data_IF_846814029773
#
_entry.id   IF_846814029773
#
_cell.length_a   1.000
_cell.length_b   1.000
_cell.length_c   1.000
_cell.angle_alpha   90.00
_cell.angle_beta   90.00
_cell.angle_gamma   90.00
#
_symmetry.space_group_name_H-M   'P 1'
#
loop_
_entity.id
_entity.type
_entity.pdbx_description
1 polymer ?
#
# COMPACT_ATOMS: atom_id res chain seq x y z
N UNK A 1 1.08 -8.30 3.06
CA UNK A 1 1.38 -6.96 3.51
C UNK A 1 2.59 -7.43 3.66
N UNK A 2 2.76 -6.27 2.80
CA UNK A 2 4.86 -5.73 2.54
C UNK A 2 4.62 -4.25 3.05
N UNK A 3 5.24 -4.00 4.46
CA UNK A 3 5.35 -2.39 4.91
C UNK A 3 6.72 -2.46 5.00
N UNK A 4 7.09 -1.13 4.63
CA UNK A 4 8.60 -0.60 4.11
C UNK A 4 8.46 -0.14 5.58
N UNK A 5 9.36 -0.27 6.62
CA UNK A 5 9.69 0.74 7.87
C UNK A 5 11.11 1.39 7.55
N UNK A 6 12.07 1.42 6.53
CA UNK A 6 13.02 1.93 5.75
C UNK A 6 12.59 3.02 5.51
N UNK A 7 13.21 4.31 5.75
CA UNK A 7 13.11 5.71 5.50
C UNK A 7 14.39 6.12 4.87
N UNK A 8 14.42 7.21 3.86
CA UNK A 8 15.93 7.89 3.15
C UNK A 8 15.43 9.41 3.10
N UNK A 9 15.98 10.26 3.59
CA UNK A 9 15.92 11.51 3.48
C UNK A 9 17.11 12.23 2.81
N UNK A 10 16.44 12.57 2.33
CA UNK A 10 17.69 13.31 0.89
C UNK A 10 18.34 14.10 1.72
N UNK A 11 19.72 14.14 2.12
CA UNK A 11 20.84 15.42 2.39
C UNK A 11 20.56 15.43 3.94
N UNK A 12 20.01 14.50 5.07
CA UNK A 12 19.71 14.27 6.24
C UNK A 12 20.50 15.57 7.34
N UNK A 13 22.23 15.28 6.77
CA UNK A 13 22.76 16.05 7.79
C UNK A 13 23.92 16.97 7.05
N UNK A 14 23.24 17.31 6.53
CA UNK A 14 23.14 18.60 4.71
C UNK A 14 24.36 18.35 4.13
N UNK A 15 24.91 19.20 3.41
CA UNK A 15 25.28 18.85 1.83
C UNK A 15 26.87 18.55 2.19
N UNK A 16 27.47 18.89 3.23
CA UNK A 16 29.35 18.78 3.39
C UNK A 16 29.37 17.44 4.62
N UNK A 17 30.45 16.57 4.52
CA UNK A 17 30.41 15.54 5.68
C UNK A 17 31.72 15.35 5.93
N UNK A 18 32.30 14.54 7.05
CA UNK A 18 33.69 14.13 7.11
C UNK A 18 33.97 13.06 5.93
N UNK A 19 34.77 12.69 5.46
CA UNK A 19 35.28 11.53 4.49
C UNK A 19 36.35 10.99 5.53
N UNK A 20 36.84 9.63 5.43
CA UNK A 20 37.39 8.54 6.44
C UNK A 20 38.49 8.74 6.33
N UNK A 21 39.06 9.94 5.58
CA UNK A 21 40.89 10.54 5.37
C UNK A 21 40.82 11.67 6.49
N UNK A 22 39.92 11.75 7.23
CA UNK A 22 39.40 13.15 8.24
C UNK A 22 38.72 14.85 7.24
N UNK A 23 38.88 14.27 6.24
CA UNK A 23 38.93 15.76 5.34
C UNK A 23 37.40 16.26 5.66
N UNK A 24 36.99 17.20 4.86
CA UNK A 24 35.63 17.71 4.80
C UNK A 24 35.17 17.48 3.29
N UNK A 25 34.39 17.10 2.68
CA UNK A 25 33.88 16.45 0.88
C UNK A 25 32.12 16.73 1.15
N UNK A 26 32.13 16.99 0.06
CA UNK A 26 30.23 17.27 -0.54
C UNK A 26 30.09 15.87 -0.59
N UNK A 27 28.81 15.66 0.25
CA UNK A 27 28.14 14.29 0.01
C UNK A 27 27.28 13.82 -1.31
N UNK A 28 27.04 14.74 -2.00
CA UNK A 28 26.64 14.55 -3.54
C UNK A 28 28.16 13.94 -4.76
N UNK A 29 28.53 14.68 -5.17
CA UNK A 29 29.87 14.54 -6.03
C UNK A 29 31.43 13.83 -5.03
N UNK A 30 31.70 13.98 -4.20
CA UNK A 30 32.52 14.01 -3.12
C UNK A 30 33.87 14.84 -3.68
N UNK A 31 33.44 16.07 -3.81
CA UNK A 31 34.27 16.72 -4.18
C UNK A 31 35.29 17.43 -3.09
N UNK A 32 36.23 17.33 -2.34
CA UNK A 32 37.30 17.35 -1.30
C UNK A 32 37.42 18.96 -1.26
N UNK A 33 36.74 19.84 0.29
CA UNK A 33 36.95 21.15 0.48
C UNK A 33 35.96 22.02 0.00
N UNK A 34 34.05 21.49 -0.42
CA UNK A 34 33.48 22.57 -1.48
C UNK A 34 33.40 23.82 -0.16
N UNK A 35 33.08 24.62 -1.12
CA UNK A 35 33.19 25.91 -1.01
C UNK A 35 31.65 26.01 -0.58
N UNK A 36 31.44 27.39 0.11
CA UNK A 36 30.20 27.66 0.42
C UNK A 36 29.23 27.64 -0.69
N UNK A 37 29.58 27.98 -1.78
CA UNK A 37 28.57 27.85 -3.03
C UNK A 37 28.32 26.08 -3.34
N UNK A 38 29.40 25.63 -3.34
CA UNK A 38 29.31 24.65 -4.30
C UNK A 38 28.04 23.78 -4.15
N UNK A 39 27.39 23.53 -2.96
CA UNK A 39 25.88 22.97 -3.07
C UNK A 39 25.16 23.52 -4.23
N UNK A 40 25.19 24.32 -3.80
CA UNK A 40 24.30 24.83 -5.41
C UNK A 40 24.47 24.61 -6.46
N UNK A 41 25.45 23.92 -6.90
CA UNK A 41 26.16 23.02 -8.26
C UNK A 41 25.02 21.56 -8.49
N UNK A 42 24.25 21.39 -7.14
CA UNK A 42 23.80 20.51 -7.08
C UNK A 42 22.19 20.89 -6.83
N UNK A 43 21.92 22.08 -6.89
CA UNK A 43 20.76 22.51 -6.61
C UNK A 43 20.21 22.48 -5.19
N UNK A 44 21.06 22.31 -4.48
CA UNK A 44 20.74 21.71 -2.56
C UNK A 44 19.81 22.83 -1.86
N UNK A 45 19.86 24.26 -1.92
CA UNK A 45 18.88 25.18 -1.39
C UNK A 45 17.86 24.84 -1.58
N UNK A 46 17.35 25.05 -3.13
CA UNK A 46 15.70 24.48 -3.72
C UNK A 46 15.48 23.17 -3.67
N UNK A 47 16.07 22.46 -3.00
CA UNK A 47 16.00 20.91 -2.29
C UNK A 47 15.62 20.97 -0.85
N UNK A 48 16.46 21.47 -0.30
CA UNK A 48 16.41 21.92 1.38
C UNK A 48 14.97 22.85 1.54
N UNK A 49 14.35 23.53 1.04
CA UNK A 49 13.31 24.68 0.78
C UNK A 49 12.08 23.53 0.95
N UNK A 50 12.20 22.32 0.16
CA UNK A 50 11.01 21.48 -0.20
C UNK A 50 10.42 20.99 1.34
N UNK A 51 9.41 20.71 0.99
CA UNK A 51 8.70 20.17 2.82
C UNK A 51 9.05 18.34 2.86
N UNK A 52 9.39 18.28 4.17
CA UNK A 52 10.05 16.97 4.52
C UNK A 52 9.13 15.87 3.28
N UNK A 53 8.60 15.63 3.69
CA UNK A 53 7.67 14.93 2.47
C UNK A 53 7.91 14.39 1.38
N UNK A 54 8.79 15.86 0.44
CA UNK A 54 9.27 15.67 -0.68
C UNK A 54 10.64 15.37 -0.41
N UNK A 55 11.02 15.35 0.16
CA UNK A 55 12.57 14.47 0.75
C UNK A 55 12.85 13.37 1.49
N UNK A 56 11.84 13.03 1.74
CA UNK A 56 11.60 11.63 2.65
C UNK A 56 10.83 10.43 1.61
N UNK A 57 11.90 9.34 1.19
CA UNK A 57 11.52 8.15 0.08
C UNK A 57 11.75 7.02 1.05
N UNK A 58 10.37 5.87 1.17
CA UNK A 58 10.47 4.73 1.32
C UNK A 58 11.22 3.50 0.58
N UNK A 59 11.57 3.94 -0.59
CA UNK A 59 12.38 2.95 -1.44
C UNK A 59 13.65 3.93 -1.80
N UNK A 60 14.74 3.08 -2.03
CA UNK A 60 15.83 3.52 -2.44
C UNK A 60 16.01 3.89 -3.76
N UNK A 61 15.35 3.20 -4.74
CA UNK A 61 15.04 3.81 -6.50
C UNK A 61 14.61 4.84 -6.27
N UNK A 62 13.46 5.36 -5.55
CA UNK A 62 12.98 6.39 -5.42
C UNK A 62 14.00 7.81 -5.14
N UNK A 63 14.74 7.51 -4.06
CA UNK A 63 15.08 8.48 -3.95
C UNK A 63 16.97 8.57 -4.93
N UNK A 64 17.45 7.65 -5.56
CA UNK A 64 17.78 7.77 -6.65
C UNK A 64 17.56 8.60 -7.70
N UNK A 65 16.46 8.47 -8.16
CA UNK A 65 15.37 9.50 -9.61
C UNK A 65 15.61 10.42 -8.52
N UNK A 66 15.32 10.83 -7.22
CA UNK A 66 15.14 11.70 -6.84
C UNK A 66 16.84 12.49 -7.22
N UNK A 67 17.69 12.13 -6.83
CA UNK A 67 19.38 12.55 -6.63
C UNK A 67 19.51 12.92 -8.33
N UNK A 68 19.06 11.81 -9.43
CA UNK A 68 19.25 12.34 -10.56
C UNK A 68 18.65 13.55 -11.09
N UNK A 69 16.97 13.47 -10.67
CA UNK A 69 16.50 14.91 -11.48
C UNK A 69 16.55 15.96 -10.64
N UNK A 70 16.93 16.14 -9.14
CA UNK A 70 16.76 17.43 -8.27
C UNK A 70 18.14 17.85 -8.24
N UNK A 71 19.41 16.75 -8.03
CA UNK A 71 20.83 17.11 -8.10
C UNK A 71 21.70 16.93 -9.30
N UNK A 72 21.20 16.94 -10.59
CA UNK A 72 21.80 17.26 -11.39
C UNK A 72 22.50 16.01 -11.87
N UNK A 73 21.99 15.13 -12.04
CA UNK A 73 22.27 13.61 -12.35
C UNK A 73 23.58 12.98 -11.16
N UNK A 74 23.10 13.77 -9.44
CA UNK A 74 24.27 13.12 -8.57
C UNK A 74 23.80 11.17 -9.09
N UNK A 75 24.69 10.41 -8.61
CA UNK A 75 24.72 9.19 -8.01
C UNK A 75 25.02 8.79 -6.74
N UNK A 76 23.67 7.88 -6.60
CA UNK A 76 23.44 7.52 -4.82
C UNK A 76 25.75 6.62 -4.67
N UNK A 77 25.81 7.57 -3.49
CA UNK A 77 26.80 6.97 -2.97
C UNK A 77 27.02 6.34 -1.37
N UNK A 78 28.08 5.59 -1.06
CA UNK A 78 28.50 4.89 0.28
C UNK A 78 27.88 5.68 1.13
N UNK A 79 28.54 7.54 0.86
CA UNK A 79 28.05 8.50 2.04
C UNK A 79 26.83 8.76 2.64
N UNK A 80 26.03 8.69 1.76
CA UNK A 80 24.41 8.47 1.64
C UNK A 80 23.59 7.50 2.05
N UNK A 81 24.34 6.47 2.24
CA UNK A 81 23.74 4.82 2.96
C UNK A 81 23.30 5.85 5.13
N UNK A 82 24.20 6.75 5.51
CA UNK A 82 23.91 7.20 6.78
C UNK A 82 22.35 7.87 6.90
N UNK A 83 21.85 8.30 5.47
CA UNK A 83 20.55 8.90 4.97
C UNK A 83 19.27 8.16 5.71
N UNK A 84 19.53 6.75 5.52
CA UNK A 84 18.47 4.92 5.97
C UNK A 84 18.65 5.76 7.63
N UNK A 85 17.12 5.52 7.68
CA UNK A 85 16.64 5.35 9.31
C UNK A 85 15.23 4.27 9.21
N UNK A 86 15.32 3.48 10.12
CA UNK A 86 13.93 2.80 10.77
C UNK A 86 13.10 3.62 11.39
N UNK A 87 11.70 3.19 10.89
CA UNK A 87 10.55 4.01 11.27
C UNK A 87 10.24 2.54 12.70
N UNK A 88 10.38 3.16 13.81
CA UNK A 88 10.22 2.14 15.10
C UNK A 88 8.62 2.48 15.40
N UNK A 89 8.47 3.95 15.81
CA UNK A 89 6.80 4.42 16.59
C UNK A 89 5.74 3.79 15.22
N UNK A 90 5.33 2.57 15.54
CA UNK A 90 4.13 2.14 14.93
C UNK A 90 3.34 2.03 15.39
N UNK A 91 2.42 2.67 15.70
CA UNK A 91 0.99 2.42 16.58
C UNK A 91 0.33 1.47 16.09
N UNK A 92 -0.51 0.14 16.74
CA UNK A 92 -1.35 -0.70 15.74
C UNK A 92 -2.06 -1.28 17.07
N UNK A 93 -3.29 -1.97 16.89
CA UNK A 93 -4.12 -3.05 17.48
C UNK A 93 -3.77 -4.47 17.15
N UNK A 94 -3.90 -5.19 18.24
CA UNK A 94 -3.82 -6.72 18.14
C UNK A 94 -5.41 -7.16 17.43
N UNK A 95 -5.18 -7.52 16.46
CA UNK A 95 -6.31 -8.42 16.26
C UNK A 95 -7.36 -9.63 17.02
N UNK A 96 -5.99 -10.08 17.54
CA UNK A 96 -6.75 -11.08 18.54
C UNK A 96 -7.27 -10.83 19.64
N UNK A 97 -6.51 -9.65 20.44
CA UNK A 97 -6.65 -9.32 22.30
C UNK A 97 -6.98 -7.69 22.39
N UNK A 98 -6.93 -6.85 21.42
CA UNK A 98 -7.14 -6.07 21.13
C UNK A 98 -6.25 -4.80 21.69
N UNK A 99 -5.08 -4.77 22.82
CA UNK A 99 -3.82 -4.45 22.88
C UNK A 99 -3.60 -3.48 22.02
N UNK A 100 -3.01 -2.31 22.05
CA UNK A 100 -2.57 -1.26 21.38
C UNK A 100 -0.82 -1.46 21.88
N UNK A 101 -0.20 -1.51 20.93
CA UNK A 101 1.26 -1.48 20.32
C UNK A 101 1.73 -0.13 20.18
N UNK A 102 2.67 0.27 20.84
CA UNK A 102 3.38 1.78 20.32
C UNK A 102 5.05 1.39 18.98
N UNK A 103 5.15 0.10 19.39
CA UNK A 103 6.54 -0.43 18.42
C UNK A 103 6.24 -1.10 17.14
N UNK A 104 7.09 -1.63 16.15
CA UNK A 104 6.98 -2.30 15.27
C UNK A 104 7.42 -4.03 16.11
N UNK A 105 8.10 -3.94 16.77
CA UNK A 105 9.02 -4.38 17.55
C UNK A 105 8.67 -5.17 18.49
N UNK A 106 7.51 -4.41 19.20
CA UNK A 106 6.76 -4.77 20.13
C UNK A 106 5.26 -5.43 19.66
N UNK A 107 4.85 -5.17 18.30
CA UNK A 107 3.96 -5.62 17.79
C UNK A 107 4.55 -7.44 16.75
N UNK A 108 5.31 -7.55 16.85
CA UNK A 108 6.17 -8.61 16.58
C UNK A 108 6.09 -9.96 17.60
N UNK A 109 6.87 -8.94 18.81
CA UNK A 109 7.09 -9.68 19.61
C UNK A 109 5.64 -10.44 20.27
N UNK A 110 4.60 -9.61 20.22
CA UNK A 110 3.20 -9.70 20.60
C UNK A 110 2.29 -10.99 19.83
N UNK A 111 2.46 -10.67 18.52
CA UNK A 111 1.61 -11.41 18.13
C UNK A 111 2.42 -12.83 17.63
N UNK A 112 4.06 -12.91 18.11
CA UNK A 112 4.76 -13.92 18.14
C UNK A 112 3.99 -15.00 19.45
N UNK A 113 3.65 -14.72 20.36
CA UNK A 113 2.87 -14.69 21.66
C UNK A 113 1.72 -15.73 21.45
N UNK A 114 0.86 -15.27 20.33
CA UNK A 114 -0.52 -15.26 19.91
C UNK A 114 -0.21 -16.33 19.38
N UNK A 115 0.51 -16.83 17.98
CA UNK A 115 0.84 -17.45 17.26
C UNK A 115 1.12 -19.11 18.02
N UNK A 116 2.28 -18.87 18.72
CA UNK A 116 2.60 -20.13 19.60
C UNK A 116 1.86 -20.42 20.64
N UNK A 117 0.44 -20.01 21.19
CA UNK A 117 -0.36 -20.44 21.49
C UNK A 117 -1.59 -20.87 20.70
N UNK A 118 -1.31 -20.61 19.32
CA UNK A 118 -2.23 -21.75 18.74
C UNK A 118 -2.91 -21.03 18.14
N UNK A 119 -3.41 -19.45 18.05
CA UNK A 119 -4.16 -18.46 17.39
C UNK A 119 -4.01 -18.66 15.83
N UNK A 120 -5.37 -18.69 15.30
CA UNK A 120 -5.03 -18.81 13.90
C UNK A 120 -5.77 -17.70 12.80
N UNK A 121 -5.57 -17.12 12.15
CA UNK A 121 -5.67 -15.67 11.18
C UNK A 121 -7.25 -15.67 11.09
N UNK A 122 -8.35 -17.02 11.39
CA UNK A 122 -9.44 -16.94 11.44
C UNK A 122 -9.98 -15.96 12.42
N UNK A 123 -9.62 -16.06 13.56
CA UNK A 123 -9.72 -15.78 15.20
C UNK A 123 -9.23 -13.95 15.06
N UNK A 124 -8.54 -13.55 14.00
CA UNK A 124 -8.27 -11.76 13.75
C UNK A 124 -9.41 -11.40 13.55
N UNK A 125 -10.06 -10.62 14.26
CA UNK A 125 -11.21 -9.37 13.82
C UNK A 125 -10.65 -7.80 14.45
N UNK A 126 -11.35 -7.40 13.41
CA UNK A 126 -10.59 -6.05 12.38
C UNK A 126 -9.56 -5.61 11.92
N UNK A 127 -9.10 -4.22 11.73
CA UNK A 127 -7.86 -3.86 11.41
C UNK A 127 -6.90 -4.30 12.09
N UNK A 128 -5.61 -3.86 11.23
CA UNK A 128 -4.59 -3.23 12.48
C UNK A 128 -4.12 -2.35 13.60
N UNK A 129 -5.36 -1.46 13.21
CA UNK A 129 -5.09 -0.17 13.96
C UNK A 129 -3.88 0.46 13.68
N UNK A 130 -3.46 0.49 12.35
CA UNK A 130 -2.26 1.49 11.85
C UNK A 130 -2.63 2.92 11.83
N UNK A 131 -2.13 3.99 12.32
CA UNK A 131 -2.15 5.58 11.80
C UNK A 131 -1.88 5.03 10.28
N UNK A 132 -2.88 6.28 9.72
CA UNK A 132 -2.99 6.63 8.77
C UNK A 132 -1.83 6.66 7.73
N UNK A 133 -0.83 7.11 7.96
CA UNK A 133 1.01 7.41 7.67
C UNK A 133 1.58 6.20 7.56
N UNK A 134 1.12 5.38 8.31
CA UNK A 134 1.24 3.85 8.26
C UNK A 134 0.57 3.15 7.50
N UNK A 135 -0.40 3.27 6.87
CA UNK A 135 -1.39 2.03 6.01
C UNK A 135 -1.12 2.73 4.51
N UNK A 136 -0.62 3.71 4.83
CA UNK A 136 -0.35 4.54 2.91
C UNK A 136 1.12 3.60 2.93
N UNK A 137 1.82 3.32 4.02
CA UNK A 137 3.00 2.81 3.03
C UNK A 137 2.54 0.80 3.27
N UNK A 138 1.83 0.63 2.98
CA UNK A 138 1.39 -1.09 3.10
C UNK A 138 0.96 -1.34 1.83
N UNK A 139 2.00 -2.27 1.08
CA UNK A 139 1.87 -2.42 -0.08
C UNK A 139 1.37 -4.18 0.28
N UNK A 140 0.64 -4.60 -1.29
CA UNK A 140 0.48 -5.79 -1.66
C UNK A 140 -0.22 -6.35 -0.67
N UNK A 141 -1.15 -6.00 -0.09
CA UNK A 141 -1.93 -6.35 1.47
C UNK A 141 -3.83 -6.44 1.05
N UNK A 142 -4.41 -8.10 1.89
CA UNK A 142 -5.25 -7.78 2.34
C UNK A 142 -5.34 -7.46 3.66
N UNK A 143 -7.16 -6.64 3.59
CA UNK A 143 -7.76 -7.07 5.32
C UNK A 143 -7.20 -8.45 5.82
N UNK A 144 -6.20 -7.91 7.57
CA UNK A 144 -6.03 -9.20 8.11
C UNK A 144 -6.98 -10.32 8.86
N UNK A 145 -8.49 -9.94 8.73
CA UNK A 145 -9.33 -10.81 9.02
C UNK A 145 -10.13 -11.52 8.16
N UNK A 146 -9.42 -11.17 6.80
CA UNK A 146 -9.71 -11.90 5.43
C UNK A 146 -8.75 -13.28 5.39
N UNK A 147 -7.37 -12.83 6.07
CA UNK A 147 -6.71 -13.58 5.38
C UNK A 147 -6.96 -14.99 5.91
N UNK A 148 -7.54 -15.65 6.86
CA UNK A 148 -7.65 -16.87 7.39
C UNK A 148 -8.78 -17.65 6.53
N UNK A 149 -9.70 -16.83 6.12
CA UNK A 149 -10.53 -17.49 4.61
C UNK A 149 -10.00 -17.86 3.86
N UNK A 150 -9.52 -16.72 2.72
CA UNK A 150 -8.41 -16.78 2.01
C UNK A 150 -7.47 -18.14 1.84
N UNK A 151 -6.96 -17.85 2.80
CA UNK A 151 -6.27 -19.39 2.76
C UNK A 151 -6.90 -20.92 2.15
N UNK A 152 -8.10 -20.85 2.86
CA UNK A 152 -8.96 -21.99 1.87
C UNK A 152 -9.48 -22.23 0.62
N UNK A 153 -9.03 -20.80 0.01
CA UNK A 153 -9.80 -20.50 -1.50
C UNK A 153 -8.80 -21.47 -2.38
N UNK A 154 -9.04 -21.75 -3.41
CA UNK A 154 -8.52 -22.39 -4.19
C UNK A 154 -6.90 -21.87 -4.73
N UNK A 155 -7.29 -20.57 -5.02
CA UNK A 155 -5.93 -19.65 -5.53
C UNK A 155 -5.79 -18.43 -4.09
N UNK A 156 -5.24 -19.05 -2.71
CA UNK A 156 -4.94 -17.75 -1.78
C UNK A 156 -4.26 -16.96 -2.14
N UNK A 157 -4.29 -16.11 -0.99
CA UNK A 157 -3.37 -14.75 -1.05
C UNK A 157 -2.31 -15.14 -0.81
N UNK A 158 -1.32 -14.44 -1.84
CA UNK A 158 0.00 -14.00 -1.53
C UNK A 158 0.68 -12.66 -1.62
N UNK A 159 1.19 -12.43 -0.63
CA UNK A 159 1.98 -10.97 -0.90
C UNK A 159 3.01 -11.00 -1.51
N UNK A 160 3.92 -11.98 -2.21
CA UNK A 160 4.73 -12.28 -3.18
C UNK A 160 4.38 -12.25 -4.04
N UNK A 161 3.01 -12.59 -4.82
CA UNK A 161 2.50 -12.30 -6.49
C UNK A 161 2.11 -10.89 -6.41
N UNK A 162 2.81 -10.30 -7.58
CA UNK A 162 2.00 -8.93 -7.84
C UNK A 162 0.91 -9.18 -8.89
N UNK A 163 1.00 -10.46 -9.33
CA UNK A 163 -0.03 -10.69 -10.07
C UNK A 163 -0.48 -12.23 -9.50
N UNK A 164 -2.50 -11.96 -9.10
CA UNK A 164 -2.68 -13.32 -8.95
C UNK A 164 -3.26 -13.89 -10.03
N UNK A 165 -3.18 -13.58 -11.04
CA UNK A 165 -3.89 -14.57 -11.98
C UNK A 165 -2.71 -14.55 -13.12
N UNK A 166 -1.86 -15.24 -13.06
CA UNK A 166 -1.02 -16.21 -14.74
C UNK A 166 -0.93 -17.06 -14.17
N UNK A 167 -1.47 -18.70 -14.58
CA UNK A 167 -1.46 -19.74 -15.48
C UNK A 167 -2.16 -20.88 -15.55
N UNK A 168 -3.53 -20.17 -15.39
CA UNK A 168 -4.76 -21.00 -15.80
C UNK A 168 -5.15 -21.56 -16.89
N UNK A 169 -4.52 -20.85 -18.25
CA UNK A 169 -4.45 -21.35 -19.15
C UNK A 169 -3.84 -22.05 -20.18
N UNK A 170 -2.25 -22.22 -19.57
CA UNK A 170 -1.42 -22.82 -20.14
C UNK A 170 -1.54 -24.39 -20.68
N UNK A 171 -2.80 -24.91 -20.80
CA UNK A 171 -3.18 -26.53 -21.57
C UNK A 171 -3.81 -26.84 -22.59
N UNK A 172 -3.12 -26.17 -23.92
CA UNK A 172 -2.73 -26.96 -25.42
C UNK A 172 -1.47 -27.08 -25.87
N UNK A 173 -1.22 -28.31 -26.18
CA UNK A 173 0.29 -28.09 -26.88
C UNK A 173 0.26 -28.36 -28.15
N UNK A 174 -0.15 -27.52 -29.37
CA UNK A 174 -0.05 -27.68 -30.59
C UNK A 174 -0.30 -25.94 -31.53
N UNK A 175 0.77 -26.24 -32.51
CA UNK A 175 1.09 -25.74 -33.90
C UNK A 175 2.01 -24.41 -33.21
N UNK A 176 3.38 -24.07 -34.42
CA UNK A 176 3.66 -23.57 -34.79
C UNK A 176 3.05 -23.14 -35.95
N UNK A 177 3.46 -21.56 -36.36
CA UNK A 177 3.71 -21.22 -37.46
C UNK A 177 4.03 -19.73 -37.69
N UNK A 178 4.68 -18.62 -38.06
CA UNK A 178 5.07 -17.58 -38.36
C UNK A 178 4.15 -16.59 -39.31
N UNK A 179 4.05 -15.52 -39.15
CA UNK A 179 4.04 -14.07 -39.90
C UNK A 179 2.71 -12.89 -39.81
N UNK A 180 3.08 -12.27 -39.23
CA UNK A 180 2.41 -10.97 -39.66
C UNK A 180 1.43 -10.51 -39.35
N UNK A 181 0.39 -8.83 -39.50
CA UNK A 181 0.55 -8.32 -38.18
C UNK A 181 -0.88 -7.05 -38.10
N UNK A 182 -1.32 -7.06 -36.99
CA UNK A 182 -2.33 -5.77 -37.07
C UNK A 182 -3.49 -6.23 -35.60
N UNK A 183 -3.00 -5.04 -34.80
CA UNK A 183 -4.21 -4.72 -33.91
C UNK A 183 -4.43 -6.05 -32.62
N UNK A 184 -3.77 -5.21 -31.74
CA UNK A 184 -3.53 -5.73 -30.61
C UNK A 184 -4.49 -4.76 -29.98
N UNK A 185 -6.02 -4.81 -30.27
CA UNK A 185 -7.47 -5.00 -29.27
C UNK A 185 -7.26 -6.24 -28.23
N UNK A 186 -6.85 -6.13 -27.12
CA UNK A 186 -6.99 -6.80 -25.92
C UNK A 186 -6.42 -6.89 -25.01
N UNK A 187 -6.44 -5.77 -24.48
CA UNK A 187 -6.41 -5.05 -22.73
C UNK A 187 -7.20 -5.45 -22.38
N UNK A 188 -7.57 -6.83 -22.04
CA UNK A 188 -7.69 -7.41 -20.50
C UNK A 188 -7.41 -7.29 -19.53
N UNK A 189 -6.51 -5.80 -19.10
CA UNK A 189 -6.13 -5.51 -17.69
C UNK A 189 -7.12 -5.81 -16.79
N UNK A 190 -7.07 -6.65 -15.81
CA UNK A 190 -7.70 -7.18 -14.68
C UNK A 190 -6.43 -7.32 -13.75
N UNK A 191 -5.49 -6.57 -13.21
CA UNK A 191 -5.01 -6.76 -11.69
C UNK A 191 -5.56 -6.19 -10.84
N UNK A 192 -6.71 -6.14 -10.48
CA UNK A 192 -6.85 -5.46 -9.04
C UNK A 192 -6.68 -5.92 -7.76
N UNK A 193 -5.56 -5.17 -7.00
CA UNK A 193 -4.98 -5.64 -5.44
C UNK A 193 -6.13 -4.85 -4.48
N UNK A 194 -7.02 -5.43 -3.33
CA UNK A 194 -7.40 -5.47 -3.02
C UNK A 194 -7.80 -3.77 -2.31
N UNK A 195 -6.80 -2.59 -2.36
CA UNK A 195 -7.07 -1.73 -2.42
C UNK A 195 -8.07 -0.86 -3.86
N UNK A 196 -7.58 -1.48 -4.85
CA UNK A 196 -7.99 -1.11 -5.83
C UNK A 196 -9.48 -1.71 -6.33
N UNK A 197 -9.59 -2.68 -6.17
CA UNK A 197 -11.27 -3.20 -5.93
C UNK A 197 -11.63 -2.28 -4.80
N UNK A 198 -11.45 -1.77 -3.36
CA UNK A 198 -12.23 -1.25 -2.27
C UNK A 198 -12.35 0.61 -3.47
N UNK A 199 -11.73 0.70 -4.05
CA UNK A 199 -11.82 2.58 -4.45
C UNK A 199 -12.68 2.43 -5.27
N UNK A 200 -12.66 0.96 -6.39
CA UNK A 200 -14.06 1.41 -7.45
C UNK A 200 -14.89 1.12 -6.95
N UNK A 201 -15.06 0.14 -5.68
CA UNK A 201 -16.91 0.04 -5.21
C UNK A 201 -17.15 1.55 -3.99
N UNK A 202 -15.75 2.07 -3.92
CA UNK A 202 -16.17 3.76 -3.10
C UNK A 202 -16.93 4.32 -3.96
N UNK A 203 -16.15 4.50 -5.18
CA UNK A 203 -16.43 5.45 -6.50
C UNK A 203 -17.84 4.66 -6.89
N UNK A 204 -18.23 3.91 -7.12
CA UNK A 204 -19.85 3.71 -7.35
C UNK A 204 -20.78 3.46 -6.48
N UNK A 205 -20.58 3.46 -5.26
CA UNK A 205 -21.12 3.99 -3.89
C UNK A 205 -21.62 5.28 -4.05
N UNK A 206 -20.60 5.69 -3.92
CA UNK A 206 -20.52 7.73 -4.30
C UNK A 206 -21.29 7.79 -5.07
N UNK A 207 -21.31 7.36 -6.75
CA UNK A 207 -22.12 7.56 -8.05
C UNK A 207 -23.22 7.49 -7.39
N UNK A 208 -23.58 6.72 -6.89
CA UNK A 208 -25.69 5.95 -6.43
C UNK A 208 -26.14 7.20 -5.38
N UNK A 209 -25.20 7.70 -4.07
CA UNK A 209 -25.28 8.30 -3.58
C UNK A 209 -25.81 9.35 -4.17
N UNK A 210 -25.00 10.30 -5.15
CA UNK A 210 -24.98 11.37 -6.02
C UNK A 210 -26.22 11.24 -7.02
N UNK A 211 -26.87 10.39 -7.14
CA UNK A 211 -27.84 9.79 -8.34
C UNK A 211 -29.54 9.90 -6.84
N UNK A 212 -29.02 9.61 -5.99
CA UNK A 212 -30.12 9.76 -4.61
C UNK A 212 -30.20 8.45 -4.56
N UNK A 213 -29.71 7.87 -4.78
CA UNK A 213 -29.82 6.43 -4.41
C UNK A 213 -29.09 5.20 -3.36
N UNK A 214 -29.13 4.81 -2.63
CA UNK A 214 -28.40 3.85 -1.20
C UNK A 214 -28.07 2.74 -2.29
N UNK A 215 -27.13 2.10 -2.07
CA UNK A 215 -26.87 1.05 -2.78
C UNK A 215 -27.50 -0.17 -1.50
N UNK A 216 -27.85 -1.05 -1.56
CA UNK A 216 -28.28 -2.64 -0.45
C UNK A 216 -26.80 -3.05 -1.08
N UNK A 217 -26.85 -3.95 0.20
CA UNK A 217 -25.45 -5.18 0.59
C UNK A 217 -25.35 -5.86 -0.62
N UNK A 218 -26.43 -6.28 -1.71
CA UNK A 218 -26.95 -7.04 -2.49
C UNK A 218 -25.98 -6.69 -4.27
N UNK A 219 -26.63 -5.16 -3.84
CA UNK A 219 -25.86 -4.47 -5.03
C UNK A 219 -24.21 -4.73 -5.10
N UNK A 220 -24.08 -4.19 -3.77
CA UNK A 220 -22.61 -3.79 -3.31
C UNK A 220 -21.41 -5.21 -3.96
N UNK A 221 -22.22 -6.01 -3.26
CA UNK A 221 -21.96 -7.72 -3.68
C UNK A 221 -21.52 -7.84 -4.66
N UNK A 222 -22.41 -8.12 -5.65
CA UNK A 222 -23.08 -7.87 -7.07
C UNK A 222 -22.10 -7.20 -7.87
N UNK A 223 -21.52 -5.90 -7.57
CA UNK A 223 -20.72 -4.73 -8.41
C UNK A 223 -19.35 -5.68 -8.03
N UNK A 224 -19.04 -5.83 -6.71
CA UNK A 224 -17.07 -6.41 -6.16
C UNK A 224 -17.05 -7.13 -7.27
N UNK A 225 -18.44 -8.91 -7.02
CA UNK A 225 -18.28 -9.88 -8.25
C UNK A 225 -18.01 -9.53 -9.87
N UNK A 226 -18.40 -8.52 -10.35
CA UNK A 226 -18.39 -8.12 -11.87
C UNK A 226 -17.14 -7.14 -11.49
N UNK A 227 -16.27 -6.76 -11.03
CA UNK A 227 -14.95 -5.98 -10.56
C UNK A 227 -14.41 -7.42 -10.53
N UNK A 228 -14.43 -8.04 -9.94
CA UNK A 228 -13.41 -8.98 -10.07
C UNK A 228 -13.41 -9.54 -10.63
N UNK A 229 -14.27 -10.43 -11.30
CA UNK A 229 -14.53 -11.59 -12.01
C UNK A 229 -15.15 -11.15 -13.91
N UNK A 230 -15.90 -9.98 -14.16
CA UNK A 230 -16.14 -9.57 -15.16
C UNK A 230 -17.58 -9.47 -15.34
N UNK A 231 -18.61 -9.41 -16.24
CA UNK A 231 -20.09 -9.06 -16.61
C UNK A 231 -20.31 -10.33 -16.66
N UNK A 232 -20.15 -11.63 -16.83
CA UNK A 232 -20.42 -13.07 -17.48
C UNK A 232 -20.64 -14.08 -16.54
N UNK A 233 -19.76 -13.99 -15.28
CA UNK A 233 -18.95 -14.78 -14.90
C UNK A 233 -20.21 -15.53 -13.16
N UNK A 234 -20.16 -16.83 -13.56
CA UNK A 234 -21.01 -17.96 -12.48
C UNK A 234 -20.74 -18.22 -11.31
N UNK A 235 -19.47 -17.40 -10.97
CA UNK A 235 -18.55 -17.42 -9.15
C UNK A 235 -19.03 -16.26 -8.59
N UNK A 236 -20.07 -16.37 -7.89
CA UNK A 236 -20.61 -15.11 -6.97
C UNK A 236 -20.35 -14.84 -5.39
N UNK A 237 -18.80 -15.98 -4.79
CA UNK A 237 -18.46 -15.26 -3.47
C UNK A 237 -17.38 -14.41 -3.88
N UNK A 238 -17.11 -13.40 -3.36
CA UNK A 238 -16.05 -12.07 -2.95
C UNK A 238 -15.77 -11.88 -1.31
N UNK A 239 -14.88 -10.41 -1.47
CA UNK A 239 -15.04 -10.42 -0.12
C UNK A 239 -15.88 -9.65 0.57
N UNK A 240 -17.02 -8.97 -0.13
CA UNK A 240 -17.84 -8.90 0.24
C UNK A 240 -19.20 -9.73 0.87
N UNK A 241 -18.73 -11.24 0.61
CA UNK A 241 -19.93 -12.18 1.37
C UNK A 241 -19.39 -12.50 3.00
N UNK A 242 -18.48 -11.91 3.30
CA UNK A 242 -17.82 -11.64 4.51
C UNK A 242 -18.71 -10.39 5.20
N UNK A 243 -19.54 -10.68 6.40
CA UNK A 243 -20.20 -10.06 7.18
C UNK A 243 -19.35 -9.19 7.82
N UNK A 244 -18.32 -9.07 8.02
CA UNK A 244 -17.06 -8.20 9.09
C UNK A 244 -16.74 -7.61 7.75
N UNK A 245 -16.15 -7.73 6.96
CA UNK A 245 -15.78 -6.89 5.40
C UNK A 245 -17.01 -5.77 4.96
N UNK A 246 -18.25 -6.33 4.62
CA UNK A 246 -19.27 -5.52 4.41
C UNK A 246 -19.59 -4.36 5.77
N UNK A 247 -19.34 -4.80 7.31
CA UNK A 247 -19.64 -3.93 7.86
C UNK A 247 -18.75 -2.70 8.36
N UNK A 248 -17.13 -3.32 7.88
CA UNK A 248 -16.29 -2.47 7.71
C UNK A 248 -16.40 -1.51 6.38
N UNK A 249 -16.95 -2.03 4.93
CA UNK A 249 -17.18 -1.36 3.99
C UNK A 249 -17.89 -0.24 3.82
N UNK A 250 -19.70 -0.91 4.61
CA UNK A 250 -20.37 0.57 5.65
C UNK A 250 -19.97 1.16 5.88
N UNK A 251 -19.04 1.40 7.28
CA UNK A 251 -18.74 2.23 7.78
C UNK A 251 -17.47 3.05 7.16
N UNK A 252 -16.65 2.75 6.23
CA UNK A 252 -15.47 3.56 5.42
C UNK A 252 -16.59 4.67 4.39
N UNK A 253 -17.48 3.99 3.83
CA UNK A 253 -18.50 4.53 2.73
C UNK A 253 -19.47 5.38 3.48
N UNK A 254 -19.72 5.54 4.82
CA UNK A 254 -20.65 6.43 5.56
C UNK A 254 -22.30 5.66 5.44
N UNK A 255 -22.19 4.72 4.95
CA UNK A 255 -23.59 3.83 4.88
C UNK A 255 -23.70 3.50 6.44
N UNK A 256 -23.34 3.84 7.45
CA UNK A 256 -24.01 3.63 9.07
C UNK A 256 -24.93 4.52 9.04
N UNK A 257 -26.28 3.89 9.47
CA UNK A 257 -27.19 4.50 9.98
C UNK A 257 -27.52 5.07 11.62
N UNK A 258 -27.02 5.94 11.67
CA UNK A 258 -27.03 6.86 13.31
C UNK A 258 -28.84 6.10 13.95
N UNK A 259 -28.59 6.01 14.80
CA UNK A 259 -29.90 5.86 15.91
C UNK A 259 -30.56 7.17 15.90
N UNK A 260 -30.93 7.84 14.88
CA UNK A 260 -31.63 9.12 15.34
C UNK A 260 -32.51 9.14 15.96
N UNK A 261 -33.09 9.45 17.81
CA UNK A 261 -34.23 9.01 18.22
C UNK A 261 -35.14 9.76 17.35
N UNK A 262 -36.24 9.16 17.10
CA UNK A 262 -37.22 9.12 16.04
C UNK A 262 -36.87 9.15 14.91
N UNK A 263 -37.12 8.09 14.44
CA UNK A 263 -37.88 7.32 13.25
C UNK A 263 -37.50 7.83 11.69
N UNK A 264 -36.14 8.21 11.51
CA UNK A 264 -35.88 8.33 10.32
C UNK A 264 -34.28 8.32 10.12
N UNK A 265 -33.92 6.97 9.54
CA UNK A 265 -32.39 6.78 9.14
C UNK A 265 -31.50 8.15 8.23
N UNK A 266 -31.16 8.88 8.96
CA UNK A 266 -30.02 10.03 8.25
C UNK A 266 -28.75 9.26 7.60
N UNK A 267 -28.83 9.39 6.88
CA UNK A 267 -27.52 8.80 6.08
C UNK A 267 -26.43 10.56 5.91
N UNK A 268 -25.34 9.92 6.62
CA UNK A 268 -23.98 10.46 6.48
C UNK A 268 -23.52 10.53 5.27
N UNK A 269 -23.54 11.00 3.95
CA UNK A 269 -23.34 11.50 2.58
C UNK A 269 -22.16 13.02 3.21
N UNK A 270 -20.91 12.13 2.92
CA UNK A 270 -19.75 13.16 2.57
C UNK A 270 -19.42 13.80 1.28
#
# INVERSE_FOLDING_TARGET
MHLTLEQWKCSRYGPIIQQTDGSWGCIFCKCPNPSTDHPETHNYSACAAQPESARLFHRKDHLRQHLRLFHQGCNFNDSMKSWLSSIDDVRSRCGFCDAQLGTWTERQKHLALHFRAGADMREWKGDRGFDQQIEDLVENDMPAFLIGDQRRTMEPFSASRVDHRVDTYALSPFSANETSPAQNSRESEVPHSHQEVQRLLLQYVSTEISQGHVPSDRQIQRKMSEIIYGPDNSWDSTWADNPQWMDMFRKKAGLISLPLSGGKNAFIGF
#
